data_IF_875021292087
#
_entry.id   IF_875021292087
#
_cell.length_a   1.000
_cell.length_b   1.000
_cell.length_c   1.000
_cell.angle_alpha   90.00
_cell.angle_beta   90.00
_cell.angle_gamma   90.00
#
_symmetry.space_group_name_H-M   'P 1'
#
loop_
_entity.id
_entity.type
_entity.pdbx_description
1 polymer ?
#
# COMPACT_ATOMS: atom_id res chain seq x y z
N UNK A 1 5.99 -2.45 -12.04
CA UNK A 1 6.53 -2.47 -10.13
C UNK A 1 5.72 -3.08 -9.20
N UNK A 2 6.02 -3.43 -7.86
CA UNK A 2 5.65 -4.15 -7.02
C UNK A 2 5.26 -3.72 -5.65
N UNK A 3 4.20 -3.49 -4.29
CA UNK A 3 4.34 -3.03 -3.36
C UNK A 3 3.99 -4.38 -2.57
N UNK A 4 4.58 -3.78 -1.21
CA UNK A 4 4.30 -4.90 -0.17
C UNK A 4 4.76 -3.94 0.91
N UNK A 5 3.33 -4.19 1.81
CA UNK A 5 2.83 -3.67 3.27
C UNK A 5 3.90 -4.29 4.05
N UNK A 6 4.55 -4.04 5.33
CA UNK A 6 5.38 -4.15 6.25
C UNK A 6 4.71 -4.40 7.71
N UNK A 7 3.99 -5.59 7.84
CA UNK A 7 2.62 -5.82 8.83
C UNK A 7 3.59 -5.47 10.41
N UNK A 8 5.02 -5.71 10.02
CA UNK A 8 5.36 -5.26 12.08
C UNK A 8 5.29 -3.88 12.06
N UNK A 9 5.06 -3.05 10.84
CA UNK A 9 5.45 -1.22 11.19
C UNK A 9 4.04 -1.03 10.90
N UNK A 10 3.25 -1.31 10.05
CA UNK A 10 1.93 -0.97 9.50
C UNK A 10 1.03 -0.85 10.73
N UNK A 11 0.35 0.43 10.93
CA UNK A 11 -1.02 0.93 12.22
C UNK A 11 -2.51 0.63 11.94
N UNK A 12 -2.39 0.10 10.60
CA UNK A 12 -3.70 0.09 10.65
C UNK A 12 -4.36 1.56 9.88
N UNK A 13 -3.96 2.16 9.96
CA UNK A 13 -4.29 4.03 9.88
C UNK A 13 -5.37 3.97 8.08
N UNK A 14 -5.51 2.98 7.47
CA UNK A 14 -6.17 2.84 6.45
C UNK A 14 -6.30 3.76 5.03
N UNK A 15 -4.94 4.63 5.47
CA UNK A 15 -5.14 6.14 4.19
C UNK A 15 -4.81 4.91 2.82
N UNK A 16 -3.48 4.34 2.88
CA UNK A 16 -3.41 2.99 1.78
C UNK A 16 -4.39 2.60 0.56
N UNK A 17 -5.32 2.40 1.61
CA UNK A 17 -6.34 2.05 0.97
C UNK A 17 -7.83 2.73 0.61
N UNK A 18 -7.72 4.21 0.98
CA UNK A 18 -8.30 5.08 0.47
C UNK A 18 -7.74 5.42 -1.17
N UNK A 19 -6.20 5.50 -0.89
CA UNK A 19 -5.41 6.31 -2.07
C UNK A 19 -5.39 4.88 -3.12
N UNK A 20 -5.03 3.96 -2.81
CA UNK A 20 -4.87 3.32 -4.16
C UNK A 20 -5.50 1.34 -4.02
N UNK A 21 -7.20 1.76 -3.38
CA UNK A 21 -7.25 0.67 -2.75
C UNK A 21 -7.72 -0.85 -4.49
N UNK A 22 -6.94 0.03 -5.40
CA UNK A 22 -6.75 -1.60 -6.80
C UNK A 22 -5.56 -2.01 -6.01
N UNK A 23 -4.76 -1.59 -5.59
CA UNK A 23 -3.84 -2.46 -4.58
C UNK A 23 -3.34 -2.26 -3.33
N UNK A 24 -3.82 -2.08 -2.26
CA UNK A 24 -4.35 -1.84 -0.46
C UNK A 24 -5.35 -2.43 -0.36
N UNK A 25 -5.46 -3.28 0.88
CA UNK A 25 -6.55 -3.57 1.50
C UNK A 25 -6.32 -4.03 2.66
N UNK A 26 -7.73 -3.85 3.51
CA UNK A 26 -7.26 -4.50 5.14
C UNK A 26 -7.29 -5.88 5.11
N UNK A 27 -6.35 -6.81 6.24
CA UNK A 27 -6.65 -7.74 6.73
C UNK A 27 -6.40 -7.91 8.45
N UNK A 28 -7.45 -7.96 8.49
CA UNK A 28 -7.52 -7.83 10.45
C UNK A 28 -6.80 -6.03 10.85
N UNK A 29 -5.66 -5.84 11.78
CA UNK A 29 -5.63 -4.29 11.91
C UNK A 29 -4.26 -3.95 11.21
N UNK A 30 -3.98 -4.30 10.09
CA UNK A 30 -2.73 -4.27 8.83
C UNK A 30 -3.53 -4.31 7.63
N UNK A 31 -2.71 -3.50 6.81
CA UNK A 31 -3.16 -3.32 5.37
C UNK A 31 -2.02 -4.74 4.66
N UNK A 32 -3.04 -4.88 3.88
CA UNK A 32 -2.00 -5.39 3.04
C UNK A 32 -2.05 -5.27 1.23
N UNK A 33 -0.76 -5.98 0.30
CA UNK A 33 -0.46 -5.23 -0.84
C UNK A 33 -1.18 -6.23 -1.78
N UNK A 34 -1.50 -6.29 -2.65
CA UNK A 34 -1.91 -7.28 -3.60
C UNK A 34 -0.77 -8.12 -4.31
N UNK A 35 -0.74 -9.43 -4.29
CA UNK A 35 0.55 -9.81 -4.87
C UNK A 35 0.52 -10.05 -6.40
N UNK A 36 0.54 -8.98 -7.24
CA UNK A 36 0.19 -8.62 -8.26
C UNK A 36 1.87 -7.23 -9.20
N UNK A 37 1.47 -7.48 -10.32
CA UNK A 37 2.42 -6.18 -11.04
C UNK A 37 1.64 -5.50 -11.21
N UNK A 38 2.13 -3.79 -10.62
CA UNK A 38 1.09 -2.70 -10.64
C UNK A 38 1.37 -2.33 -12.08
N UNK A 39 0.22 -1.85 -12.53
CA UNK A 39 -0.06 -1.39 -14.13
C UNK A 39 0.32 0.28 -13.92
N UNK A 40 0.89 0.75 -15.04
CA UNK A 40 1.34 2.21 -14.94
C UNK A 40 -0.03 2.93 -14.69
N UNK A 41 -1.06 2.76 -14.95
CA UNK A 41 -2.16 3.64 -14.46
C UNK A 41 -2.65 3.82 -13.18
N UNK A 42 -2.03 2.38 -12.20
CA UNK A 42 -2.05 2.48 -10.99
C UNK A 42 -1.12 3.35 -10.74
N UNK A 43 0.60 3.21 -11.02
CA UNK A 43 2.00 3.07 -10.45
C UNK A 43 1.93 4.86 -9.58
N UNK A 44 1.39 5.87 -10.34
CA UNK A 44 1.41 7.06 -9.55
C UNK A 44 0.28 6.77 -8.22
N UNK A 45 -0.61 6.65 -8.19
CA UNK A 45 -1.71 6.23 -6.64
C UNK A 45 -1.19 5.96 -5.91
N UNK A 46 -0.04 4.19 -6.59
CA UNK A 46 0.32 3.35 -5.64
C UNK A 46 1.83 4.25 -5.08
N UNK A 47 2.34 5.09 -5.60
CA UNK A 47 3.34 5.61 -5.06
C UNK A 47 3.07 7.05 -4.01
N UNK A 48 1.97 7.44 -3.86
CA UNK A 48 1.48 8.49 -3.62
C UNK A 48 0.77 7.81 -2.02
N UNK A 49 -0.17 6.50 -2.75
CA UNK A 49 0.04 5.97 -0.99
C UNK A 49 1.06 5.34 0.15
N UNK A 50 2.30 4.75 -1.02
CA UNK A 50 3.44 5.25 -0.22
C UNK A 50 3.91 6.43 0.49
N UNK A 51 4.26 7.92 -0.34
CA UNK A 51 4.68 8.68 0.42
C UNK A 51 3.58 9.39 1.58
N UNK A 52 2.25 9.11 1.11
CA UNK A 52 1.56 8.93 2.60
C UNK A 52 1.21 8.20 4.16
N UNK A 53 2.04 6.83 3.89
CA UNK A 53 1.60 6.35 5.22
C UNK A 53 3.24 6.82 6.32
N UNK A 54 2.31 7.51 6.89
CA UNK A 54 2.78 7.99 8.43
C UNK A 54 3.87 7.59 9.25
N UNK A 55 4.17 6.03 8.52
CA UNK A 55 5.51 5.09 8.90
C UNK A 55 6.19 4.07 8.14
N UNK A 56 5.80 5.06 6.93
CA UNK A 56 6.47 3.84 5.77
C UNK A 56 6.64 2.83 5.73
N UNK A 57 5.50 2.26 6.47
CA UNK A 57 5.19 0.75 6.22
C UNK A 57 5.25 -0.08 4.60
N UNK A 58 4.91 0.79 3.50
CA UNK A 58 4.79 0.20 2.22
C UNK A 58 6.04 0.45 1.69
N UNK A 59 6.69 -0.67 1.03
CA UNK A 59 8.41 -1.13 0.60
C UNK A 59 7.29 -0.90 -1.20
N UNK A 60 7.94 -0.49 -1.97
CA UNK A 60 8.11 -0.38 -3.77
C UNK A 60 8.99 -1.35 -4.37
N UNK A 61 9.45 -2.09 -5.30
CA UNK A 61 10.23 -2.48 -6.09
C UNK A 61 9.86 -3.12 -7.88
#
# INVERSE_FOLDING_TARGET
MRAKVDADVCTGCELCTQTCPEIFYMDGDVAKAKDIEVSSEIEDTCKQAAEECPVEAIIIS
#
